data_IF_981917443001
#
_entry.id   IF_981917443001
#
_cell.length_a   1.000
_cell.length_b   1.000
_cell.length_c   1.000
_cell.angle_alpha   90.00
_cell.angle_beta   90.00
_cell.angle_gamma   90.00
#
_symmetry.space_group_name_H-M   'P 1'
#
loop_
_entity.id
_entity.type
_entity.pdbx_description
1 polymer ?
#
# COMPACT_ATOMS: atom_id res chain seq x y z
N UNK A 1 -11.43 6.30 -6.07
CA UNK A 1 -12.60 6.05 -6.47
C UNK A 1 -12.60 6.66 -8.22
N UNK A 2 -12.85 7.77 -8.38
CA UNK A 2 -13.01 8.37 -9.38
C UNK A 2 -11.91 8.13 -10.48
N UNK A 3 -10.96 7.99 -10.15
CA UNK A 3 -9.66 7.33 -11.18
C UNK A 3 -9.95 5.65 -11.62
N UNK A 4 -10.34 5.17 -10.51
CA UNK A 4 -10.76 3.78 -11.07
C UNK A 4 -11.79 3.36 -12.03
N UNK A 5 -12.46 4.27 -11.59
CA UNK A 5 -14.08 4.29 -12.63
C UNK A 5 -13.78 4.55 -13.89
N UNK A 6 -12.46 6.12 -14.03
CA UNK A 6 -12.27 6.07 -15.42
C UNK A 6 -11.00 5.23 -15.48
N UNK A 7 -10.56 4.47 -14.99
CA UNK A 7 -9.66 3.04 -16.02
C UNK A 7 -10.38 1.86 -16.24
N UNK A 8 -11.49 1.94 -15.33
CA UNK A 8 -12.40 0.70 -15.93
C UNK A 8 -13.50 1.16 -17.45
N UNK A 9 -13.76 2.69 -16.94
CA UNK A 9 -14.22 2.95 -18.63
C UNK A 9 -13.42 2.90 -19.51
N UNK A 10 -11.97 3.27 -19.36
CA UNK A 10 -11.04 3.30 -20.54
C UNK A 10 -10.61 2.16 -20.96
N UNK A 11 -10.61 1.00 -20.07
CA UNK A 11 -10.45 -0.90 -20.19
C UNK A 11 -11.47 -1.25 -21.44
N UNK A 12 -12.69 -0.76 -20.83
CA UNK A 12 -14.38 -1.09 -21.63
C UNK A 12 -14.32 -0.68 -23.20
N UNK A 13 -13.59 0.28 -23.05
CA UNK A 13 -13.59 1.21 -24.28
C UNK A 13 -12.65 0.53 -25.33
N UNK A 14 -11.53 0.03 -24.67
CA UNK A 14 -10.36 -0.64 -25.30
C UNK A 14 -11.11 -2.13 -25.75
N UNK A 15 -11.82 -3.06 -24.77
CA UNK A 15 -11.98 -4.02 -24.80
C UNK A 15 -13.60 -3.51 -26.34
N UNK A 16 -14.24 -2.90 -26.78
CA UNK A 16 -15.14 -2.24 -27.54
C UNK A 16 -14.83 -2.07 -28.74
N UNK A 17 -13.80 -1.44 -28.46
CA UNK A 17 -12.95 -1.34 -29.95
C UNK A 17 -12.24 -2.39 -30.66
N UNK A 18 -11.88 -3.52 -29.77
CA UNK A 18 -11.10 -4.81 -30.12
C UNK A 18 -9.61 -4.91 -30.23
N UNK A 19 -9.15 -3.85 -29.13
CA UNK A 19 -8.07 -3.76 -29.04
C UNK A 19 -7.73 -4.46 -27.93
N UNK A 20 -8.36 -4.82 -26.99
CA UNK A 20 -8.27 -5.77 -25.55
C UNK A 20 -8.92 -6.76 -25.59
N UNK A 21 -8.93 -7.82 -25.08
CA UNK A 21 -10.50 -9.11 -24.63
C UNK A 21 -10.39 -8.70 -23.29
N UNK A 22 -12.19 -9.06 -22.67
CA UNK A 22 -11.99 -8.95 -21.38
C UNK A 22 -11.66 -10.13 -20.27
N UNK A 23 -11.28 -10.77 -20.90
CA UNK A 23 -10.52 -11.80 -19.99
C UNK A 23 -8.81 -11.48 -20.06
N UNK A 24 -8.63 -11.09 -20.18
CA UNK A 24 -6.96 -10.06 -20.32
C UNK A 24 -7.33 -8.89 -19.52
N UNK A 25 -8.05 -7.99 -18.98
CA UNK A 25 -8.07 -7.22 -17.74
C UNK A 25 -7.66 -8.03 -16.78
N UNK A 26 -6.65 -7.98 -16.18
CA UNK A 26 -5.65 -8.38 -14.89
C UNK A 26 -5.30 -7.22 -13.86
N UNK A 27 -4.61 -7.40 -12.73
CA UNK A 27 -4.09 -5.87 -11.89
C UNK A 27 -3.52 -5.56 -12.60
N UNK A 28 -2.80 -5.61 -13.31
CA UNK A 28 -1.52 -4.94 -14.13
C UNK A 28 -2.59 -4.30 -15.56
N UNK A 29 -3.01 -4.90 -15.98
CA UNK A 29 -3.78 -4.38 -17.21
C UNK A 29 -4.70 -3.07 -16.54
N UNK A 30 -5.10 -3.18 -15.08
CA UNK A 30 -5.92 -1.89 -14.34
C UNK A 30 -4.81 -0.99 -13.81
N UNK A 31 -3.72 -1.42 -13.43
CA UNK A 31 -2.73 -0.34 -12.73
C UNK A 31 -2.14 -0.02 -13.75
N UNK A 32 -2.26 -0.52 -15.16
CA UNK A 32 -1.31 0.73 -16.83
C UNK A 32 -2.65 1.80 -16.95
N UNK A 33 -4.06 1.51 -16.20
CA UNK A 33 -5.32 2.41 -16.65
C UNK A 33 -5.38 3.34 -15.63
N UNK A 34 -4.76 3.69 -14.37
CA UNK A 34 -4.66 4.17 -13.51
C UNK A 34 -3.82 5.45 -14.03
N UNK A 35 -4.07 6.91 -13.04
CA UNK A 35 -2.93 7.53 -13.27
C UNK A 35 -1.84 7.78 -12.89
N UNK A 36 -1.44 6.63 -12.03
CA UNK A 36 0.05 6.64 -11.49
C UNK A 36 0.64 5.50 -12.86
N UNK A 37 0.45 5.17 -13.68
CA UNK A 37 1.16 4.53 -14.43
C UNK A 37 2.48 4.52 -14.64
N UNK A 38 2.93 3.51 -14.25
CA UNK A 38 4.13 3.56 -14.82
C UNK A 38 5.09 4.44 -13.36
N UNK A 39 4.28 4.41 -12.55
CA UNK A 39 4.89 4.59 -10.92
C UNK A 39 4.96 3.38 -10.08
N UNK A 40 6.38 3.07 -9.19
CA UNK A 40 5.67 2.02 -8.34
C UNK A 40 4.92 2.62 -7.14
N UNK A 41 4.33 1.72 -7.38
CA UNK A 41 3.32 1.56 -5.67
C UNK A 41 4.07 2.22 -4.83
N UNK A 42 3.16 2.95 -3.86
CA UNK A 42 3.61 3.84 -2.82
C UNK A 42 3.83 2.61 -1.44
N UNK A 43 5.67 2.49 -0.67
CA UNK A 43 5.47 1.84 0.54
C UNK A 43 5.06 2.62 1.20
N UNK A 44 4.82 3.71 1.94
CA UNK A 44 4.75 4.46 2.98
C UNK A 44 3.63 6.13 2.67
N UNK A 45 2.63 5.74 3.20
CA UNK A 45 1.54 6.80 3.11
C UNK A 45 1.80 7.34 4.89
N UNK A 46 2.51 8.67 4.79
CA UNK A 46 2.29 9.54 5.91
C UNK A 46 1.03 10.61 5.71
N UNK A 47 0.29 10.39 7.46
CA UNK A 47 -0.80 11.29 7.14
C UNK A 47 -0.99 12.22 8.26
N UNK A 48 -0.85 13.51 8.11
CA UNK A 48 -0.88 14.40 9.70
C UNK A 48 -2.16 14.52 9.71
N UNK A 49 -2.15 15.72 10.98
CA UNK A 49 -3.92 16.30 11.12
C UNK A 49 -4.46 15.41 12.53
N UNK A 50 -3.69 13.58 12.71
CA UNK A 50 -4.59 12.98 13.21
C UNK A 50 -5.50 12.51 13.15
N UNK A 51 -5.78 12.43 11.91
CA UNK A 51 -6.93 11.67 11.05
C UNK A 51 -6.81 10.15 10.52
N UNK A 52 -7.18 9.17 10.96
CA UNK A 52 -6.94 8.07 10.63
C UNK A 52 -7.75 7.04 9.40
N UNK A 53 -7.59 8.31 8.34
CA UNK A 53 -8.32 7.39 7.51
C UNK A 53 -7.92 7.96 6.01
N UNK A 54 -7.95 7.10 5.26
CA UNK A 54 -7.37 7.36 3.59
C UNK A 54 -7.98 8.52 2.63
N UNK A 55 -9.13 9.05 3.00
CA UNK A 55 -10.11 10.03 2.64
C UNK A 55 -10.04 9.90 1.13
N UNK A 56 -10.25 8.54 0.28
CA UNK A 56 -10.16 8.29 -0.50
C UNK A 56 -9.34 8.99 -1.90
N UNK A 57 -7.73 8.98 -0.98
CA UNK A 57 -6.72 8.87 -1.62
C UNK A 57 -5.77 7.70 -1.71
N UNK A 58 -5.45 7.37 -3.10
CA UNK A 58 -4.52 5.76 -3.62
C UNK A 58 -5.23 5.12 -3.14
N UNK A 59 -6.44 4.55 -3.19
CA UNK A 59 -7.06 3.18 -2.59
C UNK A 59 -6.16 1.77 -3.45
N UNK A 60 -5.75 2.44 -4.83
CA UNK A 60 -5.18 0.94 -5.68
C UNK A 60 -4.05 0.50 -5.27
N UNK A 61 -3.06 1.83 -4.90
CA UNK A 61 -2.09 1.65 -4.72
C UNK A 61 -1.66 1.61 -3.69
N UNK A 62 -2.29 2.11 -2.77
CA UNK A 62 -2.16 1.70 -0.90
C UNK A 62 -2.57 0.41 -0.80
N UNK A 63 -2.72 -0.53 -1.48
CA UNK A 63 -3.12 -1.70 -0.99
C UNK A 63 -2.28 -2.74 0.12
N UNK A 64 -0.95 -2.54 -0.18
CA UNK A 64 0.34 -2.99 0.50
C UNK A 64 1.09 -1.96 1.16
N UNK A 65 0.81 -0.75 1.11
CA UNK A 65 1.74 0.52 1.85
C UNK A 65 1.27 0.48 3.45
N UNK A 66 2.42 0.64 4.24
CA UNK A 66 2.28 1.15 5.13
C UNK A 66 1.37 2.45 5.74
N UNK A 67 0.66 2.62 6.50
CA UNK A 67 0.30 3.71 7.23
C UNK A 67 1.04 4.30 8.62
N UNK A 68 1.52 5.82 8.33
CA UNK A 68 1.60 6.64 9.39
C UNK A 68 1.49 7.67 9.59
N UNK A 69 0.00 7.83 10.87
CA UNK A 69 -0.49 8.68 11.25
C UNK A 69 0.08 9.73 12.24
N UNK A 70 0.36 10.76 11.96
CA UNK A 70 0.68 11.88 13.17
C UNK A 70 -0.20 13.00 12.93
N UNK A 71 -0.20 13.28 14.78
CA UNK A 71 -1.29 14.07 15.15
C UNK A 71 -0.70 15.20 14.99
N UNK A 72 0.24 16.20 14.10
CA UNK A 72 0.99 17.25 13.97
C UNK A 72 0.38 17.94 12.97
N UNK A 73 -0.05 18.60 12.59
CA UNK A 73 -0.95 19.39 11.62
C UNK A 73 -0.24 19.71 10.45
N UNK A 74 -0.21 20.23 9.18
CA UNK A 74 0.33 20.30 7.68
C UNK A 74 1.06 21.40 7.98
N UNK A 75 0.52 22.38 8.33
CA UNK A 75 1.62 23.42 8.52
C UNK A 75 2.40 23.44 9.30
N UNK A 76 2.39 22.87 10.34
CA UNK A 76 3.71 22.66 11.60
C UNK A 76 4.25 21.23 11.30
N UNK A 77 4.07 20.32 10.34
CA UNK A 77 5.09 19.49 9.75
C UNK A 77 6.50 19.30 9.38
N UNK A 78 7.15 18.87 10.35
CA UNK A 78 8.94 19.33 10.01
C UNK A 78 9.79 18.06 9.00
N UNK A 79 10.37 18.66 8.72
CA UNK A 79 12.05 17.61 8.31
C UNK A 79 11.95 16.29 9.04
N UNK A 80 12.00 16.60 10.64
CA UNK A 80 12.19 15.53 11.54
C UNK A 80 10.79 14.93 12.29
N UNK A 81 10.04 15.60 12.22
CA UNK A 81 8.35 14.68 11.81
C UNK A 81 8.44 13.69 10.30
N UNK A 82 8.85 13.90 9.41
CA UNK A 82 9.29 13.31 8.28
C UNK A 82 10.19 11.86 8.43
N UNK A 83 10.86 12.17 9.26
CA UNK A 83 12.69 11.67 9.36
C UNK A 83 11.81 10.57 10.28
N UNK A 84 11.37 10.67 11.78
CA UNK A 84 10.79 9.90 12.93
C UNK A 84 9.88 8.79 11.49
N UNK A 85 8.82 9.72 10.87
CA UNK A 85 8.05 8.33 10.26
C UNK A 85 8.98 7.64 9.35
N UNK A 86 9.58 8.08 8.68
CA UNK A 86 10.64 7.12 7.35
C UNK A 86 11.28 6.12 8.85
N UNK A 87 12.09 6.53 10.03
CA UNK A 87 12.35 5.19 10.68
C UNK A 87 11.59 4.53 11.25
N UNK A 88 10.12 4.96 11.99
CA UNK A 88 8.51 3.93 12.59
C UNK A 88 8.80 3.12 11.24
N UNK A 89 8.85 3.62 9.46
CA UNK A 89 8.41 2.75 8.36
C UNK A 89 9.63 1.44 8.64
N UNK A 90 10.90 2.17 8.73
CA UNK A 90 12.09 1.13 8.73
C UNK A 90 12.13 -0.10 9.95
N UNK A 91 11.41 0.31 10.50
CA UNK A 91 10.79 -0.87 12.29
C UNK A 91 9.91 -1.72 11.63
N UNK A 92 9.12 -1.61 10.53
CA UNK A 92 8.30 -2.34 10.18
C UNK A 92 8.15 -3.65 9.68
N UNK A 93 7.55 -4.90 9.92
CA UNK A 93 8.10 -5.82 9.13
C UNK A 93 6.98 -6.06 8.21
N UNK A 94 7.23 -5.60 6.79
CA UNK A 94 6.27 -6.16 5.83
C UNK A 94 6.30 -7.58 5.61
N UNK A 95 4.79 -8.25 6.28
CA UNK A 95 4.49 -9.56 5.69
C UNK A 95 3.00 -9.46 4.73
N UNK A 96 3.77 -9.69 3.25
CA UNK A 96 2.65 -9.23 2.40
C UNK A 96 1.85 -10.40 1.79
N UNK A 97 0.92 -10.79 2.58
CA UNK A 97 0.30 -12.54 3.02
C UNK A 97 1.26 -13.08 3.81
N UNK A 98 2.56 -13.26 3.49
CA UNK A 98 3.07 -14.03 4.01
C UNK A 98 3.33 -14.36 5.57
N UNK A 99 2.52 -15.83 5.69
CA UNK A 99 2.27 -16.09 7.36
C UNK A 99 3.43 -16.57 7.68
N UNK A 100 4.44 -15.98 8.56
CA UNK A 100 6.09 -16.70 9.58
C UNK A 100 5.81 -17.81 9.57
N UNK A 101 6.66 -18.81 9.99
CA UNK A 101 6.33 -20.08 10.24
C UNK A 101 6.74 -19.73 12.00
N UNK A 102 5.67 -20.08 12.67
CA UNK A 102 5.51 -20.45 14.17
C UNK A 102 6.84 -20.73 14.49
N UNK A 103 7.73 -19.82 15.09
CA UNK A 103 9.05 -19.84 15.97
C UNK A 103 9.39 -21.44 17.12
N UNK A 104 9.52 -22.89 16.73
CA UNK A 104 9.68 -23.88 17.09
C UNK A 104 9.99 -23.01 18.49
N UNK A 105 9.63 -23.18 19.48
CA UNK A 105 10.49 -22.82 20.58
C UNK A 105 11.51 -24.72 21.21
N UNK A 106 12.50 -24.18 21.02
CA UNK A 106 13.66 -24.75 21.22
C UNK A 106 12.95 -25.06 22.98
N UNK A 107 12.63 -26.14 23.04
CA UNK A 107 12.64 -27.02 24.72
C UNK A 107 14.10 -27.17 25.48
N UNK A 108 14.14 -26.16 25.98
CA UNK A 108 15.02 -26.13 27.19
C UNK A 108 15.02 -26.98 27.98
N UNK A 109 15.86 -28.87 27.48
CA UNK A 109 15.83 -29.91 28.13
C UNK A 109 17.02 -29.64 29.74
N UNK A 110 15.66 -29.88 30.83
CA UNK A 110 16.55 -30.43 32.13
C UNK A 110 17.70 -31.50 32.01
N UNK A 111 18.74 -31.69 32.62
CA UNK A 111 18.81 -32.82 33.26
C UNK A 111 19.18 -32.53 34.73
N UNK A 112 18.34 -33.58 34.96
CA UNK A 112 18.73 -34.05 36.78
C UNK A 112 20.00 -34.65 36.87
N UNK A 113 20.81 -34.12 38.01
CA UNK A 113 21.91 -35.05 38.67
C UNK A 113 21.61 -36.63 38.57
#
# INVERSE_FOLDING_TARGET
>A
RREIVLAAQQLAQAVAAGELRAEQIDERQLSQALFTAGLPDPDLLIRPSGEQRLSNFLLWQCAYSEFIFSPVLWPDFSEADFEAAVEEYGRRTRRFGGVEPAKSKKQIGSKPC
#
